data_IF_438766736797
#
_entry.id   IF_438766736797
#
_cell.length_a   1.000
_cell.length_b   1.000
_cell.length_c   1.000
_cell.angle_alpha   90.00
_cell.angle_beta   90.00
_cell.angle_gamma   90.00
#
_symmetry.space_group_name_H-M   'P 1'
#
loop_
_entity.id
_entity.type
_entity.pdbx_description
1 polymer ?
#
# COMPACT_ATOMS: atom_id res chain seq x y z
N UNK A 1 1.25 -32.00 29.42
CA UNK A 1 0.14 -31.36 30.05
C UNK A 1 0.49 -30.20 28.35
N UNK A 2 0.59 -30.61 27.04
CA UNK A 2 0.97 -29.81 26.25
C UNK A 2 -0.04 -28.35 25.61
N UNK A 3 0.76 -27.64 26.00
CA UNK A 3 0.18 -26.27 26.16
C UNK A 3 0.13 -26.32 24.33
N UNK A 4 -0.49 -25.84 23.47
CA UNK A 4 -0.54 -25.35 22.12
C UNK A 4 0.22 -24.24 21.64
N UNK A 5 1.39 -24.28 21.30
CA UNK A 5 2.06 -23.34 20.38
C UNK A 5 1.22 -22.53 19.45
N UNK A 6 0.80 -22.05 20.04
CA UNK A 6 -0.12 -20.96 18.92
C UNK A 6 1.06 -19.80 18.27
N UNK A 7 1.59 -20.74 17.42
CA UNK A 7 2.35 -20.30 16.37
C UNK A 7 2.00 -19.24 14.94
N UNK A 8 1.52 -18.24 15.97
CA UNK A 8 0.80 -17.06 15.14
C UNK A 8 2.30 -16.65 14.29
N UNK A 9 2.30 -17.45 12.93
CA UNK A 9 2.86 -16.79 12.06
C UNK A 9 3.21 -15.89 12.04
N UNK A 10 4.80 -15.04 12.31
CA UNK A 10 5.36 -13.94 12.36
C UNK A 10 5.19 -13.28 11.26
N UNK A 11 4.33 -12.34 11.31
CA UNK A 11 3.33 -11.64 10.21
C UNK A 11 4.32 -11.12 9.50
N UNK A 12 4.88 -11.75 7.86
CA UNK A 12 6.18 -11.30 7.97
C UNK A 12 5.65 -10.63 7.05
N UNK A 13 6.67 -9.14 6.94
CA UNK A 13 6.34 -8.02 6.28
C UNK A 13 7.23 -7.49 4.81
N UNK A 14 6.01 -7.42 3.95
CA UNK A 14 6.63 -7.65 2.55
C UNK A 14 7.13 -6.20 2.04
N UNK A 15 8.59 -6.43 1.39
CA UNK A 15 9.24 -4.48 1.19
C UNK A 15 8.53 -4.86 -0.66
N UNK A 16 8.18 -5.65 -1.22
CA UNK A 16 8.32 -5.60 -2.64
C UNK A 16 6.81 -6.10 -3.36
N UNK A 17 5.69 -6.01 -3.68
CA UNK A 17 4.61 -6.48 -4.20
C UNK A 17 4.57 -6.19 -5.95
N UNK A 18 4.11 -7.00 -6.28
CA UNK A 18 3.66 -6.83 -8.33
C UNK A 18 2.27 -6.27 -7.67
N UNK A 19 1.79 -5.04 -8.04
CA UNK A 19 0.74 -4.62 -8.41
C UNK A 19 0.02 -4.79 -9.96
N UNK A 20 -0.96 -5.67 -10.16
CA UNK A 20 -1.69 -5.93 -11.36
C UNK A 20 -2.66 -5.63 -11.25
N UNK A 21 -2.76 -4.32 -12.50
CA UNK A 21 -3.77 -3.59 -13.32
C UNK A 21 -4.92 -4.29 -14.09
N UNK A 22 -6.30 -4.62 -13.22
CA UNK A 22 -7.40 -5.48 -13.76
C UNK A 22 -8.56 -4.36 -14.35
N UNK A 23 -9.06 -4.39 -15.21
CA UNK A 23 -10.38 -3.80 -15.59
C UNK A 23 -11.15 -3.57 -14.49
N UNK A 24 -11.72 -4.17 -13.44
CA UNK A 24 -12.44 -4.41 -11.61
C UNK A 24 -11.88 -4.19 -10.96
N UNK A 25 -10.54 -4.83 -10.64
CA UNK A 25 -9.98 -4.75 -9.40
C UNK A 25 -7.66 -4.68 -9.55
N UNK A 26 -7.60 -4.18 -8.46
CA UNK A 26 -6.11 -4.50 -8.90
C UNK A 26 -5.67 -5.24 -7.61
N UNK A 27 -4.55 -5.78 -7.93
CA UNK A 27 -4.01 -7.04 -7.21
C UNK A 27 -2.28 -6.73 -6.45
N UNK A 28 -2.74 -7.09 -5.24
CA UNK A 28 -1.12 -6.60 -4.60
C UNK A 28 -0.32 -7.99 -4.14
N UNK A 29 0.53 -8.74 -5.12
CA UNK A 29 0.93 -9.83 -5.31
C UNK A 29 2.49 -9.54 -4.17
N UNK A 30 2.65 -10.36 -2.98
CA UNK A 30 4.09 -10.35 -2.47
C UNK A 30 5.01 -10.77 -3.37
N UNK A 31 6.27 -10.55 -3.96
CA UNK A 31 7.52 -10.97 -4.33
C UNK A 31 8.15 -11.28 -3.63
N UNK A 32 8.79 -10.87 -2.26
CA UNK A 32 9.71 -11.17 -1.49
C UNK A 32 9.33 -12.05 -0.30
N UNK A 33 9.10 -13.26 -0.99
CA UNK A 33 8.61 -14.49 0.05
C UNK A 33 7.97 -15.43 -0.45
N UNK A 34 7.35 -15.98 0.20
CA UNK A 34 6.29 -17.05 0.08
C UNK A 34 4.85 -16.36 0.61
N UNK A 35 4.19 -16.12 -0.33
CA UNK A 35 3.01 -15.31 -0.08
C UNK A 35 1.69 -16.31 -0.55
N UNK A 36 1.10 -15.94 0.80
CA UNK A 36 -0.13 -17.27 0.90
C UNK A 36 -1.07 -16.40 0.34
N UNK A 37 -1.07 -15.00 0.61
CA UNK A 37 -2.72 -14.25 0.42
C UNK A 37 -2.06 -12.89 -0.60
N UNK A 38 -2.99 -12.26 -1.31
CA UNK A 38 -2.35 -11.82 -2.14
C UNK A 38 -4.20 -10.35 -1.77
N UNK A 39 -3.35 -8.99 -1.93
CA UNK A 39 -4.47 -8.14 -1.42
C UNK A 39 -5.59 -7.41 -2.73
N UNK A 40 -6.77 -8.03 -2.85
CA UNK A 40 -7.28 -7.82 -4.08
C UNK A 40 -8.16 -5.96 -3.50
N UNK A 41 -8.12 -5.44 -4.18
CA UNK A 41 -8.69 -4.06 -4.16
C UNK A 41 -9.84 -4.14 -5.41
N UNK A 42 -11.45 -4.20 -5.28
CA UNK A 42 -12.40 -3.11 -6.22
C UNK A 42 -12.29 -2.22 -6.66
N UNK A 43 -12.26 -1.53 -8.21
CA UNK A 43 -12.39 -0.91 -8.62
C UNK A 43 -13.20 0.10 -8.97
N UNK A 44 -14.96 -0.27 -8.69
CA UNK A 44 -16.11 -0.18 -8.46
C UNK A 44 -16.25 0.42 -7.09
N UNK A 45 -15.53 0.01 -6.24
CA UNK A 45 -16.40 0.39 -4.72
C UNK A 45 -14.67 0.69 -3.60
N UNK A 46 -13.42 0.52 -4.33
CA UNK A 46 -12.63 0.33 -3.56
C UNK A 46 -12.34 -0.23 -2.24
N UNK A 47 -13.29 -1.54 -2.15
CA UNK A 47 -13.13 -2.66 -0.89
C UNK A 47 -12.25 -3.52 -0.98
N UNK A 48 -11.62 -3.92 0.36
CA UNK A 48 -10.26 -4.69 -0.02
C UNK A 48 -10.50 -5.86 0.72
N UNK A 49 -9.96 -7.00 -0.20
CA UNK A 49 -10.12 -8.83 0.59
C UNK A 49 -8.77 -9.20 0.43
N UNK A 50 -8.42 -9.99 1.06
CA UNK A 50 -7.28 -11.48 0.89
C UNK A 50 -7.96 -12.17 0.04
N UNK A 51 -7.18 -12.28 -0.89
CA UNK A 51 -7.48 -13.76 -1.58
C UNK A 51 -6.22 -14.67 -1.85
N UNK A 52 -6.65 -16.18 -2.56
CA UNK A 52 -5.10 -17.13 -2.04
C UNK A 52 -4.74 -16.94 -3.68
N UNK A 53 -5.48 -16.90 -4.32
CA UNK A 53 -5.57 -17.31 -6.27
C UNK A 53 -5.75 -15.70 -6.68
N UNK A 54 -4.59 -15.76 -8.08
CA UNK A 54 -4.69 -14.39 -9.61
C UNK A 54 -6.18 -14.86 -10.16
N UNK A 55 -6.73 -14.35 -10.32
CA UNK A 55 -7.75 -14.51 -11.23
C UNK A 55 -7.18 -15.15 -13.00
N UNK A 56 -8.19 -16.04 -13.23
CA UNK A 56 -7.44 -16.73 -14.34
C UNK A 56 -7.07 -15.63 -15.66
N UNK A 57 -5.96 -15.95 -16.19
CA UNK A 57 -5.60 -14.94 -16.90
C UNK A 57 -6.29 -15.71 -18.65
N UNK A 58 -7.28 -14.40 -18.82
CA UNK A 58 -7.57 -14.58 -19.89
C UNK A 58 -6.91 -13.76 -21.32
N UNK A 59 -6.75 -14.70 -22.09
CA UNK A 59 -5.71 -14.12 -23.03
C UNK A 59 -6.23 -12.82 -24.32
N UNK A 60 -7.04 -12.50 -23.86
CA UNK A 60 -7.71 -11.10 -24.12
C UNK A 60 -7.56 -10.08 -23.10
N UNK A 61 -7.06 -9.87 -22.30
CA UNK A 61 -7.00 -9.21 -21.36
C UNK A 61 -5.52 -9.07 -20.56
N UNK A 62 -4.68 -8.50 -21.36
CA UNK A 62 -3.47 -8.15 -20.74
C UNK A 62 -3.13 -7.22 -18.90
N UNK A 63 -3.72 -7.46 -17.43
CA UNK A 63 -3.32 -6.34 -17.13
C UNK A 63 -1.75 -5.62 -16.92
N UNK A 64 -2.12 -4.43 -16.60
CA UNK A 64 -0.87 -3.82 -16.10
C UNK A 64 0.01 -4.18 -15.41
N UNK A 65 1.08 -4.92 -15.36
CA UNK A 65 1.62 -4.95 -13.81
C UNK A 65 2.99 -4.90 -13.59
N UNK A 66 3.32 -4.50 -12.45
CA UNK A 66 4.41 -3.31 -12.29
C UNK A 66 4.74 -3.42 -10.72
N UNK A 67 6.07 -3.09 -10.59
CA UNK A 67 6.30 -3.62 -9.75
C UNK A 67 6.39 -2.71 -8.32
N UNK A 68 5.79 -2.51 -6.90
CA UNK A 68 6.06 -1.56 -6.01
C UNK A 68 6.49 -1.69 -4.86
N UNK A 69 6.61 -0.64 -4.15
CA UNK A 69 6.99 -0.94 -2.56
C UNK A 69 6.49 -0.39 -1.89
N UNK A 70 4.77 -0.27 -1.42
CA UNK A 70 3.98 -0.71 -0.67
C UNK A 70 2.73 0.15 -0.80
N UNK A 71 1.61 0.26 -0.19
CA UNK A 71 0.66 0.61 0.04
C UNK A 71 0.44 1.62 1.35
N UNK A 72 0.85 3.11 0.65
CA UNK A 72 0.69 4.36 1.72
C UNK A 72 -0.87 4.09 2.73
N UNK A 73 -1.75 4.06 1.46
CA UNK A 73 -3.13 3.82 2.52
C UNK A 73 -4.29 4.32 1.33
N UNK A 74 -5.52 4.86 1.81
CA UNK A 74 -7.07 4.76 1.01
C UNK A 74 -7.24 6.10 1.68
N UNK A 75 -7.63 6.94 0.69
CA UNK A 75 -8.24 8.71 0.65
C UNK A 75 -9.27 7.98 0.33
N UNK A 76 -10.82 8.28 1.15
CA UNK A 76 -11.65 8.16 0.45
C UNK A 76 -12.70 9.06 0.51
N UNK A 77 -12.56 10.10 -0.94
CA UNK A 77 -13.51 10.97 -1.16
C UNK A 77 -14.87 11.10 -1.57
N UNK A 78 -15.61 12.16 -1.74
CA UNK A 78 -16.83 12.03 -2.20
C UNK A 78 -17.38 11.20 -3.49
N UNK A 79 -16.29 11.49 -4.62
CA UNK A 79 -16.44 10.98 -5.58
C UNK A 79 -15.72 9.51 -5.97
N UNK A 80 -15.39 8.75 -4.87
CA UNK A 80 -14.79 7.75 -5.21
C UNK A 80 -13.23 7.29 -3.88
N UNK A 81 -12.73 6.19 -3.70
CA UNK A 81 -11.82 5.53 -3.31
C UNK A 81 -10.62 6.05 -4.38
N UNK A 82 -9.53 6.46 -3.30
CA UNK A 82 -8.07 6.31 -3.96
C UNK A 82 -6.90 6.01 -3.39
N UNK A 83 -6.18 5.16 -4.11
CA UNK A 83 -4.84 4.51 -3.24
C UNK A 83 -3.44 4.47 -3.54
N UNK A 84 -2.72 5.27 -2.33
CA UNK A 84 -1.55 5.89 -2.57
C UNK A 84 -0.84 4.50 -2.48
N UNK A 85 -0.01 4.69 -3.64
CA UNK A 85 1.37 3.52 -3.88
C UNK A 85 2.91 4.02 -4.06
N UNK A 86 3.60 3.31 -3.66
CA UNK A 86 4.96 3.90 -3.56
C UNK A 86 5.39 3.25 -5.06
N UNK A 87 5.75 3.49 -6.00
CA UNK A 87 5.85 2.84 -7.51
C UNK A 87 7.41 3.02 -7.64
N UNK A 88 8.33 4.12 -6.54
CA UNK A 88 9.84 3.99 -6.81
C UNK A 88 10.14 4.50 -5.20
N UNK A 89 11.37 4.29 -4.79
CA UNK A 89 12.15 4.82 -3.69
C UNK A 89 13.68 4.45 -3.81
N UNK A 90 14.40 5.29 -3.39
CA UNK A 90 15.63 5.49 -2.41
C UNK A 90 16.37 4.99 -1.37
N UNK A 91 17.05 3.70 -1.29
CA UNK A 91 18.14 4.01 0.08
C UNK A 91 18.60 5.46 0.34
N UNK A 92 18.64 6.26 0.97
CA UNK A 92 19.06 7.07 1.81
C UNK A 92 20.38 7.18 2.72
N UNK A 93 19.89 5.98 3.73
CA UNK A 93 20.95 6.12 4.72
C UNK A 93 20.25 5.35 5.54
N UNK A 94 21.11 4.80 6.83
CA UNK A 94 20.58 3.77 7.95
C UNK A 94 20.05 4.99 9.63
N UNK A 95 19.46 4.28 9.92
CA UNK A 95 19.13 4.66 11.75
C UNK A 95 19.45 3.70 12.33
N UNK A 96 19.98 3.62 13.18
CA UNK A 96 20.15 2.61 14.11
C UNK A 96 20.02 1.04 13.11
N UNK A 97 21.01 0.79 11.88
CA UNK A 97 21.19 -0.20 11.29
C UNK A 97 19.52 -0.22 10.63
N UNK A 98 18.74 0.17 10.23
CA UNK A 98 17.51 0.21 9.53
C UNK A 98 17.47 0.86 8.43
N UNK A 99 17.77 0.49 7.60
CA UNK A 99 17.32 1.20 6.24
C UNK A 99 16.39 2.42 5.96
N UNK A 100 16.72 3.90 5.74
CA UNK A 100 15.62 4.87 5.25
C UNK A 100 15.94 5.16 4.33
N UNK A 101 14.27 5.06 3.69
CA UNK A 101 14.37 5.15 2.26
C UNK A 101 13.49 6.37 1.51
N UNK A 102 13.81 7.20 0.69
CA UNK A 102 12.89 8.30 0.10
C UNK A 102 12.50 7.86 -0.67
N UNK A 103 10.58 8.54 -1.32
CA UNK A 103 9.87 8.27 -1.95
C UNK A 103 9.97 8.56 -3.04
N UNK A 104 10.69 8.32 -3.88
CA UNK A 104 10.68 8.80 -5.49
C UNK A 104 10.05 8.75 -6.55
N UNK A 105 8.74 7.63 -6.31
CA UNK A 105 7.60 7.43 -7.38
C UNK A 105 6.70 7.30 -6.52
N UNK A 106 5.77 8.05 -6.42
CA UNK A 106 4.26 7.80 -6.16
C UNK A 106 3.00 7.50 -7.21
N UNK A 107 2.15 6.62 -6.92
CA UNK A 107 0.88 6.59 -8.05
C UNK A 107 0.01 6.46 -7.64
N UNK A 108 -1.38 7.03 -7.61
CA UNK A 108 -3.16 7.19 -7.17
C UNK A 108 -3.68 5.87 -8.12
N UNK A 109 -4.18 5.07 -7.16
CA UNK A 109 -4.85 4.18 -8.38
C UNK A 109 -6.35 4.28 -7.73
N UNK A 110 -6.72 4.90 -8.77
CA UNK A 110 -8.39 5.56 -8.60
C UNK A 110 -9.28 4.30 -8.37
N UNK A 111 -10.43 4.18 -7.84
CA UNK A 111 -11.92 3.50 -7.40
C UNK A 111 -12.55 4.06 -7.45
N UNK A 112 -13.12 4.29 -8.51
CA UNK A 112 -14.53 5.12 -8.57
C UNK A 112 -15.23 4.94 -10.04
N UNK A 113 -14.80 3.17 -10.80
CA UNK A 113 -15.57 3.05 -11.74
C UNK A 113 -17.28 2.58 -12.02
N UNK A 114 -17.80 3.47 -11.41
CA UNK A 114 -19.18 3.51 -11.40
C UNK A 114 -20.00 4.22 -12.87
N UNK A 115 -20.58 3.52 -13.53
CA UNK A 115 -21.20 3.84 -14.72
C UNK A 115 -21.86 5.46 -14.93
N UNK A 116 -22.41 5.45 -13.97
CA UNK A 116 -23.03 6.62 -13.73
C UNK A 116 -23.13 7.60 -12.78
N UNK A 117 -21.70 8.39 -13.36
CA UNK A 117 -21.60 9.59 -12.27
C UNK A 117 -22.42 11.27 -12.88
N UNK A 118 -23.06 12.18 -12.41
CA UNK A 118 -23.36 13.08 -12.79
C UNK A 118 -22.89 13.95 -13.33
N UNK A 119 -23.17 14.99 -13.76
CA UNK A 119 -22.18 16.28 -13.94
C UNK A 119 -21.39 16.99 -13.25
N UNK A 120 -21.56 17.47 -12.00
CA UNK A 120 -21.01 17.99 -10.74
C UNK A 120 -20.69 17.26 -10.39
N UNK A 121 -20.34 15.76 -10.51
CA UNK A 121 -19.49 14.59 -9.95
C UNK A 121 -18.48 14.84 -10.39
N UNK A 122 -18.46 14.12 -12.12
CA UNK A 122 -17.31 14.31 -13.06
C UNK A 122 -16.53 16.21 -13.18
N UNK A 123 -17.38 16.99 -12.82
CA UNK A 123 -16.49 18.25 -12.59
C UNK A 123 -15.67 18.05 -10.87
N UNK A 124 -16.05 17.88 -10.19
CA UNK A 124 -15.67 17.80 -8.53
C UNK A 124 -14.61 16.65 -8.95
N UNK A 125 -14.60 15.38 -9.37
CA UNK A 125 -13.74 14.66 -9.95
C UNK A 125 -12.63 15.14 -10.58
N UNK A 126 -12.81 16.18 -11.55
CA UNK A 126 -11.70 16.29 -12.13
C UNK A 126 -10.48 17.89 -11.36
N UNK A 127 -11.23 18.26 -10.47
CA UNK A 127 -10.35 19.57 -9.36
C UNK A 127 -9.74 18.52 -8.23
N UNK A 128 -10.43 17.05 -8.34
CA UNK A 128 -9.64 16.20 -7.22
C UNK A 128 -8.91 15.75 -7.98
N UNK A 129 -8.70 15.10 -9.24
CA UNK A 129 -7.44 14.80 -10.02
C UNK A 129 -6.59 15.93 -10.03
N UNK A 130 -6.59 16.78 -10.44
CA UNK A 130 -5.21 18.18 -10.24
C UNK A 130 -4.98 18.11 -8.85
N UNK A 131 -5.40 17.82 -7.49
CA UNK A 131 -4.68 18.03 -6.13
C UNK A 131 -3.89 16.38 -6.24
N UNK A 132 -4.60 15.20 -6.81
CA UNK A 132 -3.87 14.04 -6.20
C UNK A 132 -2.72 14.35 -7.19
N UNK A 133 -2.86 14.91 -9.02
CA UNK A 133 -1.64 14.70 -9.48
C UNK A 133 -0.50 15.47 -8.57
N UNK A 134 -0.62 16.47 -8.25
CA UNK A 134 0.10 17.50 -6.97
C UNK A 134 1.05 16.70 -6.10
N UNK A 135 -0.09 15.58 -5.31
CA UNK A 135 0.11 15.12 -4.48
C UNK A 135 1.19 13.94 -4.92
N UNK A 136 0.94 13.34 -5.98
CA UNK A 136 1.97 12.61 -6.50
C UNK A 136 3.52 12.97 -7.02
N UNK A 137 3.62 13.72 -6.79
CA UNK A 137 4.45 14.92 -7.27
C UNK A 137 4.72 15.54 -6.07
N UNK A 138 4.90 15.38 -5.10
CA UNK A 138 5.06 16.01 -3.48
C UNK A 138 6.16 14.57 -3.29
N UNK A 139 7.65 15.84 -3.07
CA UNK A 139 8.41 15.08 -2.86
C UNK A 139 8.81 15.28 -1.63
N UNK A 140 10.00 14.63 -0.26
CA UNK A 140 10.41 14.88 0.83
C UNK A 140 9.67 13.77 1.57
N UNK A 141 8.68 12.59 1.34
CA UNK A 141 8.44 11.42 1.99
C UNK A 141 9.37 10.40 2.36
N UNK A 142 9.79 10.28 3.71
CA UNK A 142 10.71 9.35 3.78
C UNK A 142 10.35 8.16 5.12
N UNK A 143 10.60 6.81 4.68
CA UNK A 143 9.82 5.72 5.79
C UNK A 143 10.76 4.67 5.63
N UNK A 144 11.34 3.96 6.90
CA UNK A 144 11.73 2.48 6.70
C UNK A 144 10.57 1.47 7.00
N UNK A 145 10.85 -0.11 6.51
CA UNK A 145 10.00 -0.94 6.76
C UNK A 145 10.09 -1.46 8.66
N UNK A 146 11.26 -1.12 9.21
CA UNK A 146 11.73 -1.81 10.49
C UNK A 146 11.47 -0.78 11.68
N UNK A 147 11.73 0.60 11.18
CA UNK A 147 11.28 1.49 12.65
C UNK A 147 10.33 2.62 11.73
N UNK A 148 9.77 2.85 13.26
CA UNK A 148 9.07 4.21 13.13
C UNK A 148 9.52 5.45 13.25
N UNK A 149 10.10 5.98 12.16
CA UNK A 149 10.57 7.26 11.61
C UNK A 149 9.79 8.77 12.11
N UNK A 150 8.34 8.07 12.47
CA UNK A 150 7.50 9.55 12.94
C UNK A 150 7.60 10.04 14.54
N UNK A 151 8.65 8.91 15.55
CA UNK A 151 9.15 8.76 16.12
C UNK A 151 10.44 10.02 16.65
N UNK A 152 10.77 10.99 17.71
CA UNK A 152 11.98 10.79 17.44
C UNK A 152 12.81 9.65 18.50
N UNK A 153 14.15 9.97 18.79
CA UNK A 153 14.94 9.18 19.48
C UNK A 153 14.64 8.98 20.82
N UNK A 154 14.52 9.82 21.40
CA UNK A 154 14.09 9.99 23.14
C UNK A 154 12.68 8.87 23.23
N UNK A 155 11.63 9.28 22.62
CA UNK A 155 10.52 8.48 22.34
C UNK A 155 10.93 6.74 22.14
N UNK A 156 11.59 6.65 21.09
CA UNK A 156 11.74 5.51 20.86
C UNK A 156 12.61 4.27 21.82
N UNK A 157 13.44 5.42 22.21
CA UNK A 157 14.20 4.74 23.94
C UNK A 157 13.34 4.09 25.02
N UNK A 158 12.19 5.47 25.07
CA UNK A 158 11.32 5.11 26.26
C UNK A 158 10.39 3.97 26.03
N UNK A 159 9.72 3.77 24.85
CA UNK A 159 9.31 2.25 24.46
C UNK A 159 10.15 1.05 24.85
N UNK A 160 8.87 0.18 25.21
CA UNK A 160 9.27 -1.24 25.99
C UNK A 160 9.34 -2.07 24.09
N UNK A 161 9.58 -3.23 24.53
CA UNK A 161 9.70 -4.28 23.73
C UNK A 161 8.64 -4.83 22.89
N UNK A 162 7.41 -4.82 23.82
CA UNK A 162 6.27 -5.21 23.10
C UNK A 162 5.39 -4.20 22.50
N UNK A 163 5.92 -2.92 22.75
CA UNK A 163 5.04 -1.64 21.76
C UNK A 163 6.25 -1.94 20.25
N UNK A 164 7.33 -2.16 20.52
CA UNK A 164 8.47 -2.62 19.24
C UNK A 164 7.52 -3.62 18.38
N UNK A 165 7.32 -4.89 19.09
CA UNK A 165 6.75 -6.01 18.37
C UNK A 165 5.45 -5.83 17.49
N UNK A 166 5.23 -4.42 17.94
CA UNK A 166 4.01 -4.13 16.85
C UNK A 166 3.97 -3.82 15.38
N UNK A 167 3.28 -4.23 14.33
CA UNK A 167 3.45 -3.61 13.30
C UNK A 167 3.50 -2.12 13.16
N UNK A 168 4.36 -1.22 12.22
CA UNK A 168 4.72 0.42 12.76
C UNK A 168 3.50 1.16 13.13
N UNK A 169 2.37 0.79 11.62
CA UNK A 169 1.16 1.37 12.22
C UNK A 169 0.85 1.66 13.07
N UNK A 170 0.59 0.64 14.75
CA UNK A 170 0.36 0.70 15.70
C UNK A 170 1.23 0.84 17.17
N UNK A 171 2.31 1.25 16.42
CA UNK A 171 3.22 1.71 17.14
C UNK A 171 3.02 3.31 17.31
#
# INVERSE_FOLDING_TARGET
>A
MDAAKDTNPSCKLHTRLRLWEFADRYIFEPIDGLADLYLSVSRASGSMNLVEELPPRSPSINPKVQTVFGVIGVLKLAVGSYFFVITDRDCVGSYLGHAIFKVTGLKVLRCNDSLNTSPEQKKMESEISELLDAAEKTMGLYFSYDINLTLNSQRLYDVDDEFKSRPLWRQ
#
